data_IF_082389369849
#
_entry.id   IF_082389369849
#
_cell.length_a   1.000
_cell.length_b   1.000
_cell.length_c   1.000
_cell.angle_alpha   90.00
_cell.angle_beta   90.00
_cell.angle_gamma   90.00
#
_symmetry.space_group_name_H-M   'P 1'
#
loop_
_entity.id
_entity.type
_entity.pdbx_description
1 polymer ?
#
# COMPACT_ATOMS: atom_id res chain seq x y z
N UNK A 1 -5.39 -13.43 -12.35
CA UNK A 1 -4.70 -12.02 -13.03
C UNK A 1 -3.49 -11.36 -12.83
N UNK A 2 -2.98 -10.83 -11.40
CA UNK A 2 -1.57 -10.27 -10.89
C UNK A 2 -0.77 -11.50 -11.44
N UNK A 3 -0.75 -12.45 -11.51
CA UNK A 3 0.78 -13.14 -11.42
C UNK A 3 1.39 -13.13 -12.89
N UNK A 4 0.55 -12.79 -13.73
CA UNK A 4 1.46 -12.16 -15.14
C UNK A 4 2.31 -10.72 -15.31
N UNK A 5 2.20 -9.93 -14.45
CA UNK A 5 2.79 -8.48 -14.58
C UNK A 5 3.76 -8.22 -13.86
N UNK A 6 4.37 -9.86 -13.08
CA UNK A 6 5.54 -9.52 -12.56
C UNK A 6 6.88 -10.89 -13.66
N UNK A 7 6.23 -11.74 -14.18
CA UNK A 7 7.53 -12.44 -14.75
C UNK A 7 7.70 -11.65 -15.98
N UNK A 8 8.99 -12.15 -16.15
CA UNK A 8 10.34 -11.86 -17.41
C UNK A 8 11.29 -13.18 -17.45
N UNK A 9 11.36 -13.00 -18.47
CA UNK A 9 12.41 -14.06 -19.43
C UNK A 9 13.54 -14.14 -18.85
N UNK A 10 14.63 -15.59 -17.94
CA UNK A 10 15.46 -14.97 -17.59
C UNK A 10 16.82 -15.00 -18.72
N UNK A 11 16.30 -14.81 -19.75
CA UNK A 11 17.38 -14.22 -20.86
C UNK A 11 16.88 -13.41 -21.15
N UNK A 12 16.02 -12.01 -21.03
CA UNK A 12 15.29 -10.56 -21.15
C UNK A 12 16.65 -10.05 -21.46
N UNK A 13 17.25 -9.35 -22.38
CA UNK A 13 17.99 -7.89 -22.68
C UNK A 13 17.89 -6.74 -21.26
N UNK A 14 19.10 -6.02 -20.79
CA UNK A 14 19.01 -4.91 -20.04
C UNK A 14 17.96 -4.20 -20.41
N UNK A 15 17.65 -4.01 -21.61
CA UNK A 15 16.53 -3.17 -21.96
C UNK A 15 15.00 -3.26 -21.26
N UNK A 16 14.72 -4.77 -21.46
CA UNK A 16 13.31 -5.14 -21.21
C UNK A 16 13.73 -5.36 -19.90
N UNK A 17 14.82 -5.54 -18.72
CA UNK A 17 14.66 -5.36 -17.74
C UNK A 17 14.25 -4.48 -17.17
N UNK A 18 14.81 -3.03 -17.51
CA UNK A 18 14.72 -1.55 -17.16
C UNK A 18 13.18 -1.79 -17.77
N UNK A 19 12.63 -2.08 -18.59
CA UNK A 19 11.30 -1.74 -18.92
C UNK A 19 9.92 -2.81 -17.76
N UNK A 20 10.55 -3.40 -17.47
CA UNK A 20 9.64 -4.97 -16.28
C UNK A 20 10.36 -3.65 -14.90
N UNK A 21 11.11 -3.48 -14.63
CA UNK A 21 11.22 -2.78 -13.22
C UNK A 21 10.10 -0.82 -13.67
N UNK A 22 10.23 -0.06 -14.94
CA UNK A 22 9.76 0.88 -14.63
C UNK A 22 7.84 0.27 -14.34
N UNK A 23 7.57 -0.88 -14.90
CA UNK A 23 5.75 -1.46 -15.02
C UNK A 23 6.18 -1.33 -13.40
N UNK A 24 6.98 -2.19 -12.73
CA UNK A 24 6.73 -2.15 -11.33
C UNK A 24 6.72 -1.19 -10.30
N UNK A 25 7.63 0.14 -10.67
CA UNK A 25 7.45 0.97 -10.52
C UNK A 25 5.93 2.28 -10.70
N UNK A 26 5.76 2.04 -11.55
CA UNK A 26 4.15 2.38 -11.90
C UNK A 26 3.49 1.89 -10.95
N UNK A 27 3.05 0.69 -10.44
CA UNK A 27 2.40 -0.16 -9.79
C UNK A 27 2.49 0.05 -8.20
N UNK A 28 3.68 -0.20 -7.84
CA UNK A 28 4.07 0.46 -6.93
C UNK A 28 3.38 1.63 -6.27
N UNK A 29 3.46 2.93 -6.80
CA UNK A 29 3.31 4.12 -6.99
C UNK A 29 1.67 4.12 -7.08
N UNK A 30 1.18 3.20 -7.90
CA UNK A 30 -0.44 3.05 -7.64
C UNK A 30 -1.10 2.59 -6.59
N UNK A 31 -0.41 1.31 -6.05
CA UNK A 31 -0.79 0.66 -4.77
C UNK A 31 -0.83 1.69 -3.85
N UNK A 32 0.41 2.28 -3.64
CA UNK A 32 1.14 2.40 -2.40
C UNK A 32 -0.03 4.29 -2.15
N UNK A 33 -0.66 4.94 -3.18
CA UNK A 33 -1.87 5.78 -3.30
C UNK A 33 -2.93 5.19 -2.72
N UNK A 34 -2.95 3.96 -3.68
CA UNK A 34 -4.38 3.33 -2.99
C UNK A 34 -4.50 3.33 -1.35
N UNK A 35 -3.39 2.31 -0.80
CA UNK A 35 -3.14 1.91 0.40
C UNK A 35 -3.53 3.63 1.47
N UNK A 36 -2.75 4.35 0.77
CA UNK A 36 -2.89 5.86 1.96
C UNK A 36 -4.57 6.40 1.95
N UNK A 37 -5.17 5.88 0.46
CA UNK A 37 -6.67 6.76 0.77
C UNK A 37 -7.38 5.74 1.68
N UNK A 38 -6.98 4.14 1.50
CA UNK A 38 -7.48 3.16 2.33
C UNK A 38 -7.31 3.18 3.99
N UNK A 39 -5.96 3.47 4.30
CA UNK A 39 -5.37 4.03 6.15
C UNK A 39 -6.68 5.10 6.30
N UNK A 40 -6.15 6.54 5.13
CA UNK A 40 -6.95 7.44 6.13
C UNK A 40 -8.31 7.16 6.17
N UNK A 41 -9.15 6.67 5.04
CA UNK A 41 -10.52 6.33 5.59
C UNK A 41 -10.82 5.09 6.92
N UNK A 42 -9.97 4.29 7.24
CA UNK A 42 -9.89 3.64 8.10
C UNK A 42 -9.45 4.68 9.64
N UNK A 43 -8.62 5.45 9.61
CA UNK A 43 -8.48 5.95 10.54
C UNK A 43 -9.71 7.00 11.00
N UNK A 44 -10.36 7.60 9.74
CA UNK A 44 -11.38 7.97 10.07
C UNK A 44 -12.76 7.79 10.96
N UNK A 45 -12.87 6.23 10.17
CA UNK A 45 -13.84 5.43 10.90
C UNK A 45 -13.37 5.16 12.41
N UNK A 46 -12.18 4.61 12.74
CA UNK A 46 -11.55 4.38 13.81
C UNK A 46 -12.20 5.75 15.33
N UNK A 47 -11.41 7.12 14.48
CA UNK A 47 -11.97 7.86 15.60
C UNK A 47 -13.29 8.31 15.94
N UNK A 48 -14.27 8.04 14.84
CA UNK A 48 -16.00 8.39 14.67
C UNK A 48 -16.34 7.37 15.96
N UNK A 49 -15.58 5.51 15.67
CA UNK A 49 -15.98 4.90 16.87
C UNK A 49 -15.40 5.01 18.14
N UNK A 50 -13.99 5.67 18.36
CA UNK A 50 -13.54 6.16 19.48
C UNK A 50 -14.19 7.52 20.05
N UNK A 51 -15.18 8.13 19.75
CA UNK A 51 -15.73 8.99 19.95
C UNK A 51 -16.50 9.04 21.51
N UNK A 52 -15.76 9.85 22.68
CA UNK A 52 -16.04 9.67 23.99
C UNK A 52 -15.10 9.14 24.65
N UNK A 53 -13.81 8.72 24.11
CA UNK A 53 -12.81 7.76 24.45
C UNK A 53 -11.84 8.67 25.27
N UNK A 54 -10.91 8.95 25.98
CA UNK A 54 -9.70 9.94 26.51
C UNK A 54 -9.17 10.02 24.82
N UNK A 55 -8.95 11.58 24.62
CA UNK A 55 -7.76 11.65 23.58
C UNK A 55 -6.23 10.73 23.93
N UNK A 56 -5.85 10.17 24.86
CA UNK A 56 -4.40 9.31 24.95
C UNK A 56 -5.00 7.80 24.43
N UNK A 57 -6.06 7.65 24.45
CA UNK A 57 -6.34 6.33 23.83
C UNK A 57 -7.18 5.98 22.92
N UNK A 58 -6.92 6.71 22.19
CA UNK A 58 -7.58 7.08 20.29
C UNK A 58 -6.12 6.87 19.47
N UNK A 59 -6.68 6.54 18.85
CA UNK A 59 -6.05 6.28 17.28
C UNK A 59 -4.76 5.13 17.65
N UNK A 60 -4.70 4.51 18.83
CA UNK A 60 -3.45 3.96 18.91
C UNK A 60 -3.09 2.83 18.14
N UNK A 61 -2.15 2.43 17.15
CA UNK A 61 -1.69 0.75 16.52
C UNK A 61 -1.67 1.23 15.04
N UNK A 62 -2.97 2.55 15.07
CA UNK A 62 -3.07 2.13 13.20
C UNK A 62 -1.74 2.25 12.34
N UNK A 63 -1.10 2.67 12.76
CA UNK A 63 0.54 2.65 11.71
C UNK A 63 1.01 1.31 11.89
N UNK A 64 1.32 0.88 13.28
CA UNK A 64 1.79 -0.76 13.25
C UNK A 64 0.46 -1.93 12.70
N UNK A 65 -0.58 -1.83 12.65
CA UNK A 65 -1.59 -2.37 12.10
C UNK A 65 -1.14 -1.87 9.98
N UNK A 66 -1.53 -0.87 9.33
CA UNK A 66 -1.29 -0.53 8.10
C UNK A 66 0.36 -1.29 7.93
N UNK A 67 1.20 -1.18 8.67
CA UNK A 67 2.09 -1.99 8.05
C UNK A 67 2.93 -3.40 8.30
N UNK A 68 2.00 -4.32 9.08
CA UNK A 68 2.23 -5.54 8.99
C UNK A 68 1.14 -5.84 7.99
N UNK A 69 -0.25 -5.23 7.27
CA UNK A 69 -1.34 -6.00 6.46
C UNK A 69 -0.19 -5.76 5.13
#
# INVERSE_FOLDING_TARGET
MFAQVFDFDGSASEAELREVVARCERLKAHAAAVQARATALWADKRRAAEAGMPAAKQARGLASEVALA
#
